data_IF_142698808699
#
_entry.id   IF_142698808699
#
_cell.length_a   1.000
_cell.length_b   1.000
_cell.length_c   1.000
_cell.angle_alpha   90.00
_cell.angle_beta   90.00
_cell.angle_gamma   90.00
#
_symmetry.space_group_name_H-M   'P 1'
#
loop_
_entity.id
_entity.type
_entity.pdbx_description
1 polymer ?
#
# COMPACT_ATOMS: atom_id res chain seq x y z
N UNK A 1 5.88 -6.04 -10.01
CA UNK A 1 6.33 -5.52 -11.46
C UNK A 1 6.74 -5.63 -12.03
N UNK A 2 8.01 -6.74 -11.98
CA UNK A 2 8.51 -7.72 -13.40
C UNK A 2 7.22 -8.34 -14.08
N UNK A 3 7.29 -8.30 -15.40
CA UNK A 3 6.19 -8.57 -16.25
C UNK A 3 6.37 -10.22 -16.93
N UNK A 4 7.86 -10.41 -16.16
CA UNK A 4 8.72 -11.95 -16.90
C UNK A 4 9.25 -12.43 -15.82
N UNK A 5 8.46 -12.25 -14.20
CA UNK A 5 8.72 -12.80 -13.60
C UNK A 5 10.19 -13.22 -12.64
N UNK A 6 11.31 -12.31 -13.44
CA UNK A 6 12.32 -12.38 -13.19
C UNK A 6 12.88 -11.99 -11.78
N UNK A 7 12.02 -11.59 -10.67
CA UNK A 7 12.93 -10.66 -9.56
C UNK A 7 11.90 -12.18 -8.23
N UNK A 8 13.02 -12.17 -7.45
CA UNK A 8 12.53 -12.92 -6.60
C UNK A 8 12.63 -11.99 -4.95
N UNK A 9 12.23 -12.30 -4.27
CA UNK A 9 12.15 -11.73 -3.06
C UNK A 9 13.01 -12.81 -1.95
N UNK A 10 14.13 -12.70 -1.81
CA UNK A 10 14.74 -13.05 -1.19
C UNK A 10 15.55 -12.62 0.24
N UNK A 11 14.79 -13.21 1.41
CA UNK A 11 15.57 -12.70 2.72
C UNK A 11 17.24 -12.83 3.12
N UNK A 12 17.51 -11.27 3.84
CA UNK A 12 19.23 -11.57 4.31
C UNK A 12 18.99 -11.85 5.57
N UNK A 13 20.27 -11.98 6.49
CA UNK A 13 20.88 -12.82 7.09
C UNK A 13 19.83 -12.18 8.63
N UNK A 14 18.91 -10.94 8.35
CA UNK A 14 18.35 -10.34 9.96
C UNK A 14 17.09 -10.51 9.00
N UNK A 15 16.62 -11.55 8.21
CA UNK A 15 15.18 -12.02 7.60
C UNK A 15 14.58 -10.53 7.07
N UNK A 16 15.22 -10.01 6.26
CA UNK A 16 14.62 -8.56 5.43
C UNK A 16 14.44 -9.06 4.04
N UNK A 17 13.60 -8.85 3.40
CA UNK A 17 13.27 -8.96 2.12
C UNK A 17 14.10 -8.22 1.00
N UNK A 18 14.82 -8.87 0.27
CA UNK A 18 15.53 -8.14 -1.24
C UNK A 18 15.37 -8.61 -2.19
N UNK A 19 15.10 -7.29 -3.24
CA UNK A 19 15.03 -8.25 -4.81
C UNK A 19 16.34 -8.68 -5.66
N UNK A 20 16.07 -10.14 -5.59
CA UNK A 20 17.02 -11.26 -6.44
C UNK A 20 16.63 -10.83 -7.84
N UNK A 21 17.68 -10.24 -9.12
CA UNK A 21 17.20 -11.11 -10.54
C UNK A 21 17.76 -12.21 -11.01
N UNK A 22 17.03 -12.60 -11.59
CA UNK A 22 17.40 -13.95 -12.66
C UNK A 22 17.22 -13.30 -13.75
N UNK A 23 18.70 -12.97 -13.55
CA UNK A 23 19.49 -12.32 -15.36
C UNK A 23 19.09 -13.43 -16.83
N UNK A 24 18.96 -14.69 -16.09
CA UNK A 24 18.20 -15.39 -17.49
C UNK A 24 17.04 -15.07 -17.77
N UNK A 25 16.03 -15.09 -16.99
CA UNK A 25 14.66 -14.71 -17.28
C UNK A 25 14.42 -12.85 -17.68
N UNK A 26 15.56 -11.82 -17.34
CA UNK A 26 15.34 -10.52 -17.44
C UNK A 26 16.00 -10.08 -18.45
N UNK A 27 14.59 -9.93 -19.43
CA UNK A 27 14.74 -9.10 -20.53
C UNK A 27 15.55 -7.44 -20.70
N UNK A 28 15.83 -6.94 -19.62
CA UNK A 28 15.94 -5.91 -19.29
C UNK A 28 15.67 -4.41 -19.43
N UNK A 29 14.43 -4.77 -19.34
CA UNK A 29 13.11 -3.64 -19.95
C UNK A 29 13.14 -2.04 -18.93
N UNK A 30 13.45 -2.43 -18.12
CA UNK A 30 14.29 -0.84 -17.05
C UNK A 30 12.56 -0.87 -16.04
N UNK A 31 11.37 -1.87 -15.77
CA UNK A 31 10.71 -1.53 -15.60
C UNK A 31 10.65 -1.81 -13.98
N UNK A 32 11.21 -2.04 -13.14
CA UNK A 32 11.58 -2.30 -12.35
C UNK A 32 12.29 -1.53 -11.56
N UNK A 33 13.02 -0.83 -12.15
CA UNK A 33 13.67 0.44 -11.51
C UNK A 33 13.22 1.45 -11.86
N UNK A 34 12.28 1.98 -12.05
CA UNK A 34 11.28 3.03 -12.73
C UNK A 34 10.55 2.69 -11.59
N UNK A 35 9.56 1.80 -11.31
CA UNK A 35 9.46 1.90 -10.09
C UNK A 35 9.84 1.65 -8.45
N UNK A 36 10.90 1.82 -8.64
CA UNK A 36 11.83 1.88 -7.39
C UNK A 36 12.25 2.87 -6.90
N UNK A 37 11.68 3.63 -5.79
CA UNK A 37 11.97 4.95 -5.28
C UNK A 37 13.57 5.27 -5.14
N UNK A 38 14.50 3.79 -4.54
CA UNK A 38 15.82 4.03 -4.29
C UNK A 38 16.65 5.00 -5.39
N UNK A 39 16.43 4.44 -6.75
CA UNK A 39 17.23 4.58 -7.95
C UNK A 39 16.28 5.80 -8.59
N UNK A 40 15.19 6.69 -8.60
CA UNK A 40 15.19 7.31 -8.74
C UNK A 40 14.90 8.73 -8.00
N UNK A 41 15.53 8.52 -6.17
CA UNK A 41 15.78 9.61 -5.48
C UNK A 41 14.37 10.15 -4.90
N UNK A 42 14.23 10.51 -3.86
CA UNK A 42 13.54 11.31 -3.14
C UNK A 42 12.81 12.64 -3.86
N UNK A 43 13.38 13.18 -5.26
CA UNK A 43 13.11 14.33 -5.56
C UNK A 43 11.62 14.61 -5.87
N UNK A 44 10.75 13.79 -5.68
CA UNK A 44 9.20 13.69 -6.69
C UNK A 44 8.14 14.23 -5.25
N UNK A 45 8.34 13.97 -4.32
CA UNK A 45 7.06 14.02 -3.28
C UNK A 45 7.32 14.88 -2.91
N UNK A 46 7.02 16.55 -3.26
CA UNK A 46 7.10 17.79 -3.37
C UNK A 46 5.80 17.91 -4.23
N UNK A 47 4.62 17.78 -4.00
CA UNK A 47 3.76 18.70 -4.70
C UNK A 47 4.04 19.73 -3.12
N UNK A 48 4.12 20.94 -4.19
CA UNK A 48 3.97 22.29 -3.11
C UNK A 48 3.83 22.14 -1.44
N UNK A 49 4.72 22.18 -0.56
CA UNK A 49 4.14 22.59 0.60
C UNK A 49 2.83 23.74 1.11
N UNK A 50 2.93 24.24 0.29
CA UNK A 50 2.28 25.58 0.69
C UNK A 50 0.69 24.82 0.16
N UNK A 51 0.64 24.14 -0.76
CA UNK A 51 -0.88 23.04 -0.86
C UNK A 51 -1.00 22.19 -0.10
N UNK A 52 -0.14 21.85 1.06
CA UNK A 52 -0.73 21.03 2.01
C UNK A 52 -1.13 21.46 3.37
N UNK A 53 -2.89 20.59 3.93
CA UNK A 53 -3.16 20.87 4.50
C UNK A 53 -3.38 19.98 5.83
N UNK A 54 -3.46 20.58 6.86
CA UNK A 54 -2.88 19.65 8.02
C UNK A 54 -4.26 19.78 8.78
N UNK A 55 -4.70 18.58 9.26
CA UNK A 55 -5.94 18.19 10.02
C UNK A 55 -5.18 17.28 11.60
N UNK A 56 -5.90 17.83 12.53
CA UNK A 56 -6.04 16.99 13.70
C UNK A 56 -7.35 16.92 13.75
N UNK A 57 -7.63 15.23 13.77
CA UNK A 57 -8.85 14.62 14.16
C UNK A 57 -9.04 13.80 15.08
N UNK A 58 -9.87 13.02 15.32
CA UNK A 58 -10.78 11.90 16.20
C UNK A 58 -11.44 11.44 15.85
N UNK A 59 -11.90 10.06 15.82
CA UNK A 59 -12.83 9.08 15.26
C UNK A 59 -13.99 9.42 16.48
N UNK A 60 -15.30 9.17 16.11
CA UNK A 60 -16.48 10.32 16.90
C UNK A 60 -16.72 9.13 18.15
N UNK A 61 -16.95 8.47 17.40
CA UNK A 61 -17.46 6.88 18.03
C UNK A 61 -16.32 6.30 19.03
N UNK A 62 -16.29 6.22 20.63
CA UNK A 62 -15.21 6.21 21.72
C UNK A 62 -14.61 4.55 21.48
N UNK A 63 -15.35 3.56 21.01
CA UNK A 63 -15.50 2.20 21.19
C UNK A 63 -14.14 2.50 19.94
N UNK A 64 -14.40 2.69 19.16
CA UNK A 64 -13.91 2.63 17.83
C UNK A 64 -12.47 3.08 17.88
N UNK A 65 -12.28 4.28 18.57
CA UNK A 65 -11.44 5.31 18.94
C UNK A 65 -10.54 4.20 19.75
N UNK A 66 -10.86 3.64 20.83
CA UNK A 66 -10.15 2.41 22.16
C UNK A 66 -9.73 1.55 21.26
N UNK A 67 -9.83 1.06 20.39
CA UNK A 67 -9.62 0.21 19.10
C UNK A 67 -8.60 0.02 18.08
N UNK A 68 -8.57 1.49 18.52
CA UNK A 68 -6.93 2.49 17.25
C UNK A 68 -6.40 2.90 18.51
N UNK A 69 -4.91 2.72 17.53
CA UNK A 69 -3.85 3.38 18.62
C UNK A 69 -3.81 4.64 18.46
N UNK A 70 -4.50 5.32 17.91
CA UNK A 70 -4.35 6.84 17.60
C UNK A 70 -5.93 7.42 17.82
N UNK A 71 -6.00 8.64 16.75
CA UNK A 71 -7.21 9.16 16.70
C UNK A 71 -8.39 8.67 16.23
N UNK A 72 -7.81 7.05 15.03
CA UNK A 72 -9.25 6.34 14.47
C UNK A 72 -9.09 6.42 12.96
N UNK A 73 -8.53 8.07 12.64
CA UNK A 73 -8.23 8.19 11.35
C UNK A 73 -8.44 6.96 9.98
N UNK A 74 -7.33 6.08 10.19
CA UNK A 74 -7.66 5.21 9.27
C UNK A 74 -8.91 4.28 9.40
N UNK A 75 -9.83 4.13 10.35
CA UNK A 75 -11.44 3.73 10.69
C UNK A 75 -11.87 4.40 9.61
N UNK A 76 -12.11 5.89 10.03
CA UNK A 76 -13.26 6.50 9.55
C UNK A 76 -12.85 6.57 8.38
N UNK A 77 -11.67 6.66 7.53
CA UNK A 77 -11.11 6.97 5.96
C UNK A 77 -11.85 5.19 5.06
N UNK A 78 -11.37 4.56 6.13
CA UNK A 78 -11.63 3.26 5.30
C UNK A 78 -13.42 2.78 5.57
N UNK A 79 -13.98 3.09 6.30
CA UNK A 79 -15.04 2.90 6.72
C UNK A 79 -15.71 3.89 5.42
N UNK A 80 -15.64 5.26 4.95
CA UNK A 80 -15.70 5.89 3.97
C UNK A 80 -15.95 4.76 2.45
N UNK A 81 -14.66 4.00 2.46
CA UNK A 81 -14.66 3.61 1.31
C UNK A 81 -15.58 2.21 1.54
N UNK A 82 -15.54 1.34 1.94
CA UNK A 82 -16.48 0.28 2.27
C UNK A 82 -17.78 0.49 2.42
N UNK A 83 -18.43 1.54 2.45
CA UNK A 83 -19.83 2.03 2.89
C UNK A 83 -20.08 1.92 1.43
N UNK A 84 -18.79 2.73 0.70
CA UNK A 84 -19.33 2.93 -1.22
C UNK A 84 -19.06 1.76 -1.95
N UNK A 85 -19.01 0.25 -1.14
CA UNK A 85 -18.94 -0.79 -1.90
C UNK A 85 -17.24 -0.88 -2.39
N UNK A 86 -16.45 -0.04 -1.78
CA UNK A 86 -15.01 -0.16 -2.22
C UNK A 86 -14.08 -1.12 -1.35
N UNK A 87 -12.65 -1.09 -1.70
CA UNK A 87 -11.87 -2.04 -1.69
C UNK A 87 -10.69 -1.56 -0.39
N UNK A 88 -10.72 -2.23 0.45
CA UNK A 88 -8.93 -1.68 1.53
C UNK A 88 -8.22 -2.17 1.16
N UNK A 89 -6.88 -1.66 0.87
CA UNK A 89 -5.79 -2.64 0.98
C UNK A 89 -4.60 -1.76 2.44
N UNK A 90 -4.45 -2.79 3.22
CA UNK A 90 -3.71 -2.83 4.25
C UNK A 90 -2.85 -3.75 4.83
N UNK A 91 -1.98 -3.50 5.87
CA UNK A 91 -1.14 -4.78 6.87
C UNK A 91 -1.84 -5.21 7.72
N UNK A 92 -1.89 -7.09 7.55
CA UNK A 92 -2.51 -7.77 9.14
C UNK A 92 -1.62 -8.87 8.53
N UNK A 93 -1.58 -9.76 9.49
CA UNK A 93 -0.87 -10.83 9.47
C UNK A 93 -1.23 -12.14 8.64
N UNK A 94 -0.32 -13.15 7.98
CA UNK A 94 -0.63 -14.39 7.94
C UNK A 94 -0.86 -15.11 9.09
N UNK A 95 -1.39 -16.65 8.87
CA UNK A 95 -1.36 -17.45 9.85
C UNK A 95 0.31 -18.04 10.50
N UNK A 96 1.83 -17.68 9.51
CA UNK A 96 2.66 -17.92 9.95
C UNK A 96 3.51 -16.40 10.70
N UNK A 97 2.73 -15.54 11.68
CA UNK A 97 2.97 -14.29 11.70
C UNK A 97 3.81 -13.33 10.82
N UNK A 98 3.75 -13.78 9.38
CA UNK A 98 3.89 -12.49 8.52
C UNK A 98 3.47 -11.66 8.66
N UNK A 99 3.97 -10.48 8.61
CA UNK A 99 3.28 -9.26 7.72
C UNK A 99 3.02 -8.93 6.35
N UNK A 100 1.77 -8.92 6.10
CA UNK A 100 1.48 -9.21 4.92
C UNK A 100 0.62 -8.28 3.92
N UNK A 101 0.47 -7.35 2.65
CA UNK A 101 -0.61 -7.06 2.46
C UNK A 101 -1.53 -7.52 2.22
N UNK A 102 -2.99 -7.13 2.37
CA UNK A 102 -4.20 -8.22 2.47
C UNK A 102 -5.07 -7.03 1.64
N UNK A 103 -6.27 -7.72 1.13
CA UNK A 103 -7.26 -6.91 0.57
C UNK A 103 -8.62 -7.12 1.54
N UNK A 104 -9.38 -6.36 1.62
CA UNK A 104 -10.78 -6.41 2.49
C UNK A 104 -11.58 -5.59 1.83
N UNK A 105 -12.26 -6.11 1.77
CA UNK A 105 -14.12 -5.48 1.66
C UNK A 105 -15.00 -5.65 2.48
N UNK A 106 -15.00 -6.18 3.51
CA UNK A 106 -15.75 -5.71 4.77
C UNK A 106 -14.88 -5.16 6.02
N UNK A 107 -15.41 -4.76 7.01
CA UNK A 107 -15.22 -3.58 8.13
C UNK A 107 -14.35 -5.07 8.64
N UNK A 108 -14.95 -6.58 8.94
CA UNK A 108 -14.05 -7.16 10.06
C UNK A 108 -12.64 -7.61 9.21
N UNK A 109 -12.90 -7.76 8.01
CA UNK A 109 -11.47 -8.05 6.92
C UNK A 109 -9.95 -6.82 7.39
N UNK A 110 -10.95 -5.83 7.32
CA UNK A 110 -10.32 -4.56 7.65
C UNK A 110 -9.50 -3.92 8.96
N UNK A 111 -10.61 -4.41 9.83
CA UNK A 111 -9.99 -4.82 11.36
C UNK A 111 -8.88 -5.51 11.77
N UNK A 112 -8.67 -5.98 10.69
CA UNK A 112 -6.91 -6.77 10.98
C UNK A 112 -5.69 -6.04 10.79
N UNK A 113 -6.17 -5.05 9.60
CA UNK A 113 -5.13 -3.69 9.12
C UNK A 113 -5.29 -2.73 10.50
N UNK A 114 -5.61 -2.87 11.49
CA UNK A 114 -5.77 -1.80 12.83
C UNK A 114 -4.51 -2.05 13.41
N UNK A 115 -3.83 -1.23 13.59
CA UNK A 115 -2.29 -1.06 14.60
C UNK A 115 -1.18 -0.82 13.62
N UNK A 116 -0.08 -0.43 14.28
CA UNK A 116 0.91 -0.46 13.20
C UNK A 116 1.84 -1.74 13.49
N UNK A 117 2.28 -2.35 12.42
CA UNK A 117 3.59 -3.48 12.38
C UNK A 117 4.69 -3.27 12.02
N UNK A 118 5.67 -3.04 13.45
CA UNK A 118 6.84 -2.55 12.65
C UNK A 118 7.46 -3.41 12.39
N UNK A 119 7.45 -4.29 11.44
CA UNK A 119 8.19 -5.01 10.49
C UNK A 119 7.73 -4.65 9.36
N UNK A 120 8.73 -5.62 8.38
CA UNK A 120 8.64 -5.10 6.75
C UNK A 120 7.45 -6.31 6.29
N UNK A 121 6.52 -6.00 5.53
CA UNK A 121 5.32 -6.58 4.94
C UNK A 121 5.54 -7.01 3.61
N UNK A 122 5.26 -8.32 3.87
CA UNK A 122 5.28 -9.20 1.96
C UNK A 122 4.56 -7.88 1.24
N UNK A 123 4.35 -7.45 -0.13
CA UNK A 123 3.78 -7.33 -0.89
C UNK A 123 2.99 -7.94 -2.35
N UNK A 124 4.32 -9.41 -1.93
CA UNK A 124 3.56 -10.19 -3.43
C UNK A 124 2.95 -9.55 -4.40
N UNK A 125 1.76 -10.16 -4.92
CA UNK A 125 0.84 -9.33 -5.84
C UNK A 125 0.00 -8.33 -5.70
N UNK A 126 0.50 -7.67 -4.60
CA UNK A 126 -1.00 -6.29 -4.24
C UNK A 126 -1.03 -5.30 -5.44
N UNK A 127 -0.23 -4.51 -5.67
CA UNK A 127 -0.64 -3.99 -7.04
C UNK A 127 -0.51 -4.52 -7.78
N UNK A 128 -1.02 -5.61 -8.58
CA UNK A 128 -1.64 -6.55 -9.78
C UNK A 128 -3.41 -6.06 -9.17
N UNK A 129 -3.32 -6.65 -7.69
CA UNK A 129 -4.34 -6.49 -7.43
C UNK A 129 -5.29 -5.50 -7.46
N UNK A 130 -4.89 -4.23 -6.80
CA UNK A 130 -5.46 -2.71 -6.88
C UNK A 130 -5.76 -2.98 -8.31
N UNK A 131 -4.61 -3.15 -8.78
CA UNK A 131 -4.92 -2.59 -10.61
C UNK A 131 -6.29 -3.40 -11.42
N UNK A 132 -6.40 -4.26 -10.81
CA UNK A 132 -7.31 -5.29 -10.85
C UNK A 132 -8.56 -4.53 -10.66
N UNK A 133 -8.89 -4.13 -9.11
CA UNK A 133 -9.81 -3.73 -8.86
C UNK A 133 -10.46 -2.18 -8.97
N UNK A 134 -9.27 -1.25 -10.00
CA UNK A 134 -9.46 -0.25 -10.16
C UNK A 134 -9.55 -0.58 -12.19
N UNK A 135 -9.32 -1.54 -12.69
CA UNK A 135 -9.86 -1.88 -13.68
C UNK A 135 -12.03 -2.20 -13.64
N UNK A 136 -11.80 -2.81 -12.35
CA UNK A 136 -13.50 -3.06 -12.92
C UNK A 136 -14.26 -1.67 -11.95
N UNK A 137 -13.74 -0.64 -11.68
CA UNK A 137 -14.43 0.76 -11.32
C UNK A 137 -14.58 1.06 -10.21
N UNK A 138 -13.62 0.03 -9.27
CA UNK A 138 -14.08 -0.35 -7.56
C UNK A 138 -13.52 1.70 -6.91
N UNK A 139 -14.10 2.02 -5.96
CA UNK A 139 -12.85 2.96 -5.05
C UNK A 139 -11.95 1.53 -4.25
N UNK A 140 -10.80 2.40 -4.87
CA UNK A 140 -9.65 1.76 -3.20
C UNK A 140 -8.96 2.59 -2.55
N UNK A 141 -8.93 1.89 -1.39
CA UNK A 141 -7.69 2.79 -0.25
C UNK A 141 -6.69 1.72 -0.21
N UNK A 142 -5.75 2.22 -0.40
CA UNK A 142 -4.19 1.88 -0.35
C UNK A 142 -3.59 2.35 0.97
N UNK A 143 -3.06 1.20 1.82
CA UNK A 143 -1.99 2.44 2.88
C UNK A 143 -0.65 1.63 3.33
N UNK A 144 -0.11 2.07 3.09
CA UNK A 144 1.59 1.42 3.19
C UNK A 144 2.37 2.83 3.99
N UNK A 145 3.66 2.51 3.59
CA UNK A 145 4.78 3.15 3.91
C UNK A 145 5.21 4.20 2.60
N UNK A 146 5.52 5.35 2.25
CA UNK A 146 5.99 6.24 1.34
C UNK A 146 6.86 5.25 0.58
N UNK A 147 7.17 4.37 0.45
CA UNK A 147 7.84 3.78 -0.48
C UNK A 147 6.83 2.79 -0.97
N UNK A 148 6.11 2.18 -0.30
CA UNK A 148 5.06 1.60 -1.07
C UNK A 148 3.84 2.12 -1.99
N UNK A 149 3.53 3.15 -1.50
CA UNK A 149 2.54 3.86 -1.78
C UNK A 149 3.14 4.54 -3.49
N UNK A 150 4.04 5.11 -3.38
CA UNK A 150 4.95 5.44 -4.25
C UNK A 150 5.15 4.46 -5.32
N UNK A 151 5.58 3.76 -5.08
CA UNK A 151 5.93 2.05 -5.62
C UNK A 151 4.88 1.69 -6.62
N UNK A 152 3.13 1.90 -6.21
CA UNK A 152 1.82 1.87 -6.62
C UNK A 152 1.59 2.88 -7.28
N UNK A 153 1.76 4.05 -7.20
CA UNK A 153 1.93 5.54 -8.02
C UNK A 153 2.37 5.24 -9.61
N UNK A 154 3.92 4.81 -9.17
CA UNK A 154 4.93 4.20 -10.68
C UNK A 154 4.30 3.16 -11.21
N UNK A 155 3.80 1.90 -10.49
CA UNK A 155 2.84 1.00 -11.32
C UNK A 155 2.32 1.06 -12.16
N UNK A 156 1.43 2.19 -11.35
CA UNK A 156 -0.10 2.19 -12.13
C UNK A 156 0.34 3.04 -13.24
N UNK A 157 1.37 4.07 -13.26
CA UNK A 157 1.64 5.01 -14.47
C UNK A 157 0.15 5.74 -15.02
N UNK A 158 0.04 5.76 -16.03
CA UNK A 158 -0.88 6.59 -16.43
C UNK A 158 -2.50 6.00 -16.75
N UNK A 159 -2.44 4.98 -15.23
CA UNK A 159 -3.85 4.47 -15.10
C UNK A 159 -4.86 5.09 -15.56
N UNK A 160 -6.12 4.44 -16.56
CA UNK A 160 -7.53 5.91 -17.18
C UNK A 160 -8.12 5.66 -15.75
N UNK A 161 -8.13 5.06 -14.86
CA UNK A 161 -9.32 4.93 -13.67
C UNK A 161 -8.55 5.27 -12.01
N UNK A 162 -7.94 6.57 -11.77
CA UNK A 162 -7.39 6.89 -10.60
C UNK A 162 -8.05 8.01 -10.02
N UNK A 163 -9.29 8.52 -10.45
CA UNK A 163 -10.22 8.80 -9.88
C UNK A 163 -10.94 8.70 -8.28
N UNK A 164 -10.99 7.25 -8.85
CA UNK A 164 -11.70 6.17 -7.40
C UNK A 164 -10.06 5.60 -6.60
N UNK A 165 -9.14 6.09 -6.73
CA UNK A 165 -7.83 5.87 -6.06
C UNK A 165 -7.55 6.43 -4.64
N UNK A 166 -7.52 5.82 -3.41
CA UNK A 166 -7.10 6.87 -1.89
C UNK A 166 -5.58 6.63 -1.81
N UNK A 167 -4.74 6.98 -1.69
CA UNK A 167 -3.48 6.84 -1.12
C UNK A 167 -3.46 7.42 0.18
N UNK A 168 -3.01 6.49 1.05
CA UNK A 168 -2.40 6.55 2.26
C UNK A 168 -1.29 6.42 2.69
N UNK A 169 -0.61 6.77 2.79
CA UNK A 169 1.02 6.88 3.11
C UNK A 169 1.38 7.04 4.57
N UNK A 170 1.76 6.08 5.28
CA UNK A 170 2.05 6.02 6.90
C UNK A 170 3.81 6.83 7.52
N UNK A 171 3.31 7.96 8.20
CA UNK A 171 4.98 8.17 8.97
C UNK A 171 5.50 6.74 9.48
N UNK A 172 6.69 7.07 8.61
CA UNK A 172 7.50 5.91 9.28
C UNK A 172 8.98 5.62 10.01
#
# INVERSE_FOLDING_TARGET
VCPQGAIKMVPDELGFLYPTIDYERCVGCGLCQSACLYKMGYTTLHDSIDEVKAFALKHRDVECRRNSQSGGAFVALSDYVLQNNGVVYGVGFADDFTAVHKRAVTRQERDEFRGSKYIQSRMDKIYQSVKKDLDSNAIVMFVGTPCQVEGLKKYLGRHKNLDGLFLVDLIC
#
